data_IF_436216374342
#
_entry.id   IF_436216374342
#
_cell.length_a   1.000
_cell.length_b   1.000
_cell.length_c   1.000
_cell.angle_alpha   90.00
_cell.angle_beta   90.00
_cell.angle_gamma   90.00
#
_symmetry.space_group_name_H-M   'P 1'
#
loop_
_entity.id
_entity.type
_entity.pdbx_description
1 polymer ?
#
# COMPACT_ATOMS: atom_id res chain seq x y z
N UNK A 1 -2.10 7.47 -13.73
CA UNK A 1 -2.33 6.46 -12.64
C UNK A 1 -2.05 6.07 -11.52
N UNK A 2 -1.69 6.33 -10.52
CA UNK A 2 -0.77 5.21 -9.63
C UNK A 2 -1.44 4.93 -8.24
N UNK A 3 -1.07 3.76 -7.79
CA UNK A 3 -1.69 3.28 -6.47
C UNK A 3 0.09 2.69 -5.96
N UNK A 4 -0.51 2.63 -4.74
CA UNK A 4 0.83 2.48 -3.90
C UNK A 4 -0.23 1.67 -2.58
N UNK A 5 0.76 0.38 -2.16
CA UNK A 5 0.27 -1.08 -1.84
C UNK A 5 0.70 -1.11 -0.61
N UNK A 6 0.29 -1.37 0.81
CA UNK A 6 0.93 -1.41 1.68
C UNK A 6 0.64 -3.10 2.15
N UNK A 7 1.60 -3.74 2.48
CA UNK A 7 2.04 -4.90 2.76
C UNK A 7 1.87 -4.98 4.40
N UNK A 8 1.04 -5.40 5.30
CA UNK A 8 1.34 -5.21 6.33
C UNK A 8 0.46 -6.63 7.33
N UNK A 9 1.48 -7.90 7.23
CA UNK A 9 1.17 -9.15 7.63
C UNK A 9 2.33 -9.83 8.33
N UNK A 10 2.26 -9.70 9.26
CA UNK A 10 2.71 -10.73 10.16
C UNK A 10 2.86 -12.20 10.00
N UNK A 11 1.67 -12.75 9.40
CA UNK A 11 1.27 -14.02 8.63
C UNK A 11 1.56 -13.90 7.43
N UNK A 12 1.96 -14.61 6.55
CA UNK A 12 3.03 -15.16 4.92
C UNK A 12 1.52 -15.67 4.73
N UNK A 13 0.66 -15.12 4.49
CA UNK A 13 -0.58 -15.64 3.63
C UNK A 13 -0.98 -14.61 2.46
N UNK A 14 -1.22 -14.62 1.88
CA UNK A 14 -2.13 -13.53 0.74
C UNK A 14 -2.73 -13.07 0.65
N UNK A 15 -3.01 -12.05 0.69
CA UNK A 15 -4.42 -11.29 0.88
C UNK A 15 -5.56 -11.39 -0.14
N UNK A 16 -6.42 -11.77 0.84
CA UNK A 16 -7.38 -12.11 -0.85
C UNK A 16 -7.49 -11.22 -1.83
N UNK A 17 -8.22 -11.13 -3.25
CA UNK A 17 -7.93 -10.54 -4.21
C UNK A 17 -7.08 -9.32 -4.39
N UNK A 18 -5.65 -9.61 -3.40
CA UNK A 18 -4.64 -8.72 -4.23
C UNK A 18 -3.66 -9.30 -5.03
N UNK A 19 -3.56 -10.63 -5.64
CA UNK A 19 -2.89 -10.69 -6.72
C UNK A 19 -4.03 -10.06 -8.32
N UNK A 20 -5.18 -10.47 -8.14
CA UNK A 20 -6.22 -9.93 -9.50
C UNK A 20 -6.45 -8.81 -9.38
N UNK A 21 -5.86 -7.74 -8.11
CA UNK A 21 -6.38 -6.16 -7.97
C UNK A 21 -4.74 -5.39 -8.86
N UNK A 22 -3.63 -6.75 -8.59
CA UNK A 22 -2.25 -5.32 -8.93
C UNK A 22 -1.99 -5.99 -10.59
N UNK A 23 -2.65 -7.54 -10.69
CA UNK A 23 -3.27 -7.74 -12.48
C UNK A 23 -4.14 -6.62 -12.69
N UNK A 24 -4.83 -6.13 -12.25
CA UNK A 24 -6.19 -4.98 -13.08
C UNK A 24 -5.61 -4.11 -13.16
N UNK A 25 -4.49 -3.48 -12.02
CA UNK A 25 -4.01 -2.48 -11.71
C UNK A 25 -2.95 -1.98 -13.45
N UNK A 26 -2.39 -3.28 -13.24
CA UNK A 26 -1.29 -3.70 -14.53
C UNK A 26 -1.71 -3.36 -15.76
N UNK A 27 -2.87 -4.13 -16.23
CA UNK A 27 -3.42 -3.88 -17.43
C UNK A 27 -3.97 -2.65 -17.63
N UNK A 28 -4.01 -1.52 -16.95
CA UNK A 28 -4.44 -0.21 -17.21
C UNK A 28 -3.67 0.52 -17.42
N UNK A 29 -2.63 -0.32 -17.31
CA UNK A 29 -0.89 1.02 -17.23
C UNK A 29 -1.24 1.39 -16.28
N UNK A 30 -1.32 1.40 -15.10
CA UNK A 30 -1.28 2.25 -13.70
C UNK A 30 0.44 1.54 -13.22
N UNK A 31 1.19 2.88 -12.43
CA UNK A 31 2.17 2.59 -11.92
C UNK A 31 2.26 2.00 -10.62
N UNK A 32 2.93 0.93 -10.22
CA UNK A 32 2.76 0.59 -8.49
C UNK A 32 3.44 0.12 -7.71
N UNK A 33 3.12 1.31 -6.36
CA UNK A 33 4.87 0.82 -5.61
C UNK A 33 4.36 0.26 -4.30
N UNK A 34 4.85 -0.10 -3.82
CA UNK A 34 4.71 -0.55 -2.61
C UNK A 34 5.81 0.06 -1.21
N UNK A 35 5.01 0.79 -0.42
CA UNK A 35 5.51 0.94 1.25
C UNK A 35 5.34 0.73 1.85
N UNK A 36 6.23 -0.13 3.14
CA UNK A 36 6.02 -0.91 3.67
C UNK A 36 6.76 -0.54 4.91
N UNK A 37 6.34 -0.65 6.48
CA UNK A 37 7.37 -0.55 7.68
C UNK A 37 7.91 -1.44 7.62
N UNK A 38 7.96 -2.65 7.26
CA UNK A 38 8.89 -4.07 7.51
C UNK A 38 10.33 -3.72 6.64
N UNK A 39 11.36 -4.25 7.39
CA UNK A 39 12.67 -4.63 6.31
C UNK A 39 12.44 -5.32 5.28
N UNK A 40 13.56 -4.41 4.68
CA UNK A 40 13.17 -4.56 2.98
C UNK A 40 13.54 -6.22 2.55
N UNK A 41 14.31 -6.68 3.84
CA UNK A 41 14.37 -8.07 3.31
C UNK A 41 13.20 -9.19 3.44
N UNK A 42 12.25 -8.38 4.44
CA UNK A 42 11.12 -9.09 5.08
C UNK A 42 10.21 -8.81 3.93
N UNK A 43 10.34 -7.74 3.42
CA UNK A 43 9.20 -7.54 2.12
C UNK A 43 9.55 -7.80 0.83
N UNK A 44 10.86 -8.33 0.46
CA UNK A 44 11.57 -9.09 -0.87
C UNK A 44 10.76 -10.81 -0.51
N UNK A 45 11.45 -11.24 0.68
CA UNK A 45 10.32 -12.42 0.89
C UNK A 45 9.23 -12.39 0.81
N UNK A 46 8.36 -12.35 1.10
CA UNK A 46 7.02 -12.31 1.37
C UNK A 46 6.57 -12.04 -0.36
N UNK A 47 7.24 -10.95 -0.82
CA UNK A 47 6.83 -10.88 -2.22
C UNK A 47 6.99 -11.98 -3.32
N UNK A 48 8.52 -12.51 -3.52
CA UNK A 48 8.80 -13.47 -3.56
C UNK A 48 8.03 -14.38 -3.44
N UNK A 49 7.76 -15.00 -2.24
CA UNK A 49 7.16 -16.38 -1.91
C UNK A 49 5.31 -15.96 -2.43
N UNK A 50 4.50 -15.30 -2.52
CA UNK A 50 3.84 -14.85 -3.43
C UNK A 50 3.19 -14.40 -4.87
N UNK A 51 5.03 -14.51 -5.28
CA UNK A 51 4.86 -14.39 -6.44
C UNK A 51 4.56 -13.11 -6.88
N UNK A 52 4.54 -11.97 -6.60
CA UNK A 52 3.93 -10.40 -6.72
C UNK A 52 4.88 -9.79 -7.20
N UNK A 53 6.21 -9.64 -6.73
CA UNK A 53 7.29 -8.67 -6.51
C UNK A 53 7.39 -7.86 -7.62
N UNK A 54 7.05 -8.33 -9.18
CA UNK A 54 7.20 -7.94 -10.67
C UNK A 54 6.06 -7.12 -11.05
N UNK A 55 5.26 -6.86 -9.91
CA UNK A 55 4.11 -6.08 -10.25
C UNK A 55 4.46 -4.72 -9.47
N UNK A 56 5.35 -4.48 -8.76
CA UNK A 56 5.88 -3.33 -8.50
C UNK A 56 7.41 -2.31 -8.86
N UNK A 57 6.79 -1.45 -9.32
CA UNK A 57 8.17 -0.17 -9.74
C UNK A 57 9.18 0.09 -9.22
N UNK A 58 8.91 0.37 -7.76
CA UNK A 58 9.10 1.35 -6.42
C UNK A 58 8.70 0.20 -5.34
N UNK A 59 9.61 -0.24 -4.09
CA UNK A 59 9.64 -0.72 -3.03
C UNK A 59 10.44 0.13 -1.99
N UNK A 60 9.58 0.58 -0.90
CA UNK A 60 10.29 1.68 0.26
C UNK A 60 9.87 1.18 1.11
N UNK A 61 11.05 0.74 2.00
CA UNK A 61 11.01 0.02 3.85
C UNK A 61 10.91 1.21 4.40
N UNK A 62 9.97 1.45 4.74
CA UNK A 62 9.90 2.17 5.80
C UNK A 62 10.92 2.52 7.36
N UNK A 63 11.52 0.83 7.61
CA UNK A 63 12.67 0.73 8.30
C UNK A 63 13.65 1.58 8.06
N UNK A 64 14.03 2.03 6.51
CA UNK A 64 15.00 2.29 6.37
C UNK A 64 15.03 3.92 6.25
N UNK A 65 13.88 4.96 6.20
CA UNK A 65 13.67 5.84 7.00
C UNK A 65 13.89 6.32 8.58
N UNK A 66 13.96 8.08 8.47
CA UNK A 66 14.15 8.31 9.84
C UNK A 66 13.08 8.37 10.89
N UNK A 67 11.67 8.78 9.77
CA UNK A 67 10.12 8.94 10.75
C UNK A 67 9.66 7.74 9.99
N UNK A 68 8.53 7.04 10.35
CA UNK A 68 7.94 6.16 10.37
C UNK A 68 5.98 6.16 10.31
N UNK A 69 5.70 5.50 9.58
CA UNK A 69 3.90 6.24 9.65
C UNK A 69 3.34 6.01 11.25
N UNK A 70 2.84 7.09 11.41
CA UNK A 70 2.14 8.00 10.68
C UNK A 70 2.59 9.22 9.88
N UNK A 71 4.14 9.36 9.95
CA UNK A 71 4.59 10.37 8.95
C UNK A 71 4.55 10.28 8.21
N UNK A 72 4.13 10.92 6.96
CA UNK A 72 3.98 11.28 5.49
C UNK A 72 5.25 10.73 4.70
N UNK A 73 6.45 10.32 5.48
CA UNK A 73 7.94 10.34 4.46
C UNK A 73 7.76 9.05 3.41
N UNK A 74 7.17 8.29 3.95
CA UNK A 74 7.80 6.86 3.17
C UNK A 74 6.36 6.48 1.89
N UNK A 75 5.21 7.60 2.00
CA UNK A 75 4.35 7.75 1.04
C UNK A 75 4.98 8.58 0.25
N UNK A 76 5.49 10.10 0.68
CA UNK A 76 6.01 11.36 -0.43
C UNK A 76 7.11 10.52 -1.33
N UNK A 77 7.97 9.74 -0.64
CA UNK A 77 9.43 8.95 -0.93
C UNK A 77 8.66 8.08 -2.42
N UNK A 78 7.99 7.23 -2.12
CA UNK A 78 7.50 6.05 -3.04
C UNK A 78 7.03 7.08 -4.42
N UNK A 79 6.08 8.28 -4.06
CA UNK A 79 5.82 8.82 -5.43
C UNK A 79 6.33 9.95 -5.70
N UNK A 80 7.51 9.67 -5.30
CA UNK A 80 9.18 11.10 -6.16
C UNK A 80 9.58 9.63 -6.94
N UNK A 81 9.64 8.63 -5.97
CA UNK A 81 10.71 7.72 -6.90
C UNK A 81 9.69 6.87 -8.36
N UNK A 82 7.93 6.74 -7.82
CA UNK A 82 7.36 6.89 -9.25
C UNK A 82 7.25 7.96 -10.16
N UNK A 83 7.71 9.22 -9.92
CA UNK A 83 7.68 10.10 -10.81
C UNK A 83 6.48 10.83 -10.59
N UNK A 84 5.81 11.35 -10.06
CA UNK A 84 4.19 11.21 -9.77
C UNK A 84 3.83 12.10 -8.80
N UNK A 85 3.42 13.16 -8.85
CA UNK A 85 2.49 14.13 -7.68
C UNK A 85 1.52 13.36 -6.77
N UNK A 86 1.61 13.61 -5.48
CA UNK A 86 0.78 13.03 -4.52
C UNK A 86 -0.89 12.65 -4.91
N UNK A 87 -0.92 14.28 -4.73
CA UNK A 87 -2.38 14.03 -5.42
C UNK A 87 -2.81 13.34 -6.54
N UNK A 88 -2.13 12.79 -7.67
CA UNK A 88 -2.41 11.37 -8.52
C UNK A 88 -2.23 10.44 -7.95
N UNK A 89 -1.85 10.05 -6.11
CA UNK A 89 -1.71 8.64 -5.73
C UNK A 89 -3.01 8.37 -5.21
N UNK A 90 -2.89 7.38 -5.01
CA UNK A 90 -4.14 6.27 -4.15
C UNK A 90 -3.56 5.35 -3.50
N UNK A 91 -3.71 5.46 -2.22
CA UNK A 91 -2.80 4.53 -1.36
C UNK A 91 -4.23 3.67 -0.73
N UNK A 92 -3.72 2.40 -0.86
CA UNK A 92 -4.40 0.87 -0.32
C UNK A 92 -3.94 0.41 1.29
N UNK A 93 -4.56 0.56 2.12
CA UNK A 93 -4.01 0.95 3.58
C UNK A 93 -5.04 0.08 4.74
N UNK A 94 -4.42 -1.04 5.42
CA UNK A 94 -5.27 -1.35 5.86
C UNK A 94 -5.14 -1.14 7.90
N UNK A 95 -4.21 -0.22 8.01
CA UNK A 95 -3.76 0.44 9.35
C UNK A 95 -4.04 2.00 9.78
N UNK A 96 -4.60 2.31 11.04
CA UNK A 96 -4.41 3.52 11.16
C UNK A 96 -3.65 3.92 11.01
N UNK A 97 -2.47 3.85 11.56
CA UNK A 97 -1.27 4.95 10.92
C UNK A 97 -0.57 5.45 9.38
N UNK A 98 -0.89 3.96 8.71
CA UNK A 98 -1.03 4.10 7.29
C UNK A 98 -1.59 5.34 6.62
N UNK A 99 -3.04 5.39 6.95
CA UNK A 99 -4.24 5.70 6.69
C UNK A 99 -3.72 7.46 6.87
N UNK A 100 -3.51 7.61 7.99
CA UNK A 100 -3.06 9.02 8.58
C UNK A 100 -1.50 9.33 7.97
N UNK A 101 -0.61 8.79 7.44
CA UNK A 101 0.62 8.92 6.93
C UNK A 101 -0.08 9.39 5.15
N UNK A 102 -1.04 8.70 4.59
CA UNK A 102 -1.59 9.14 2.88
C UNK A 102 -2.41 10.11 3.27
N UNK A 103 -2.88 10.23 4.09
CA UNK A 103 -4.01 11.77 4.27
C UNK A 103 -2.83 12.91 4.76
N UNK A 104 -1.93 12.82 5.30
CA UNK A 104 -0.93 13.52 5.50
C UNK A 104 -0.16 13.90 4.23
N UNK A 105 0.27 12.88 3.34
CA UNK A 105 0.92 13.31 2.30
C UNK A 105 0.36 13.73 0.74
N UNK A 106 -1.20 14.23 1.62
CA UNK A 106 -2.49 14.40 0.38
C UNK A 106 -2.63 13.42 -1.20
N UNK A 107 -2.80 12.15 -0.26
CA UNK A 107 -3.27 10.86 -1.35
C UNK A 107 -4.33 10.63 -1.06
N UNK A 108 -5.04 10.05 -2.10
CA UNK A 108 -6.42 9.67 -1.83
C UNK A 108 -6.12 7.81 -1.17
N UNK A 109 -6.94 8.06 -0.49
CA UNK A 109 -6.83 6.61 0.51
C UNK A 109 -8.32 5.84 0.52
N UNK A 110 -7.91 4.32 0.24
CA UNK A 110 -8.46 3.40 0.35
C UNK A 110 -8.38 2.59 1.20
N UNK A 111 -9.28 2.47 2.22
CA UNK A 111 -8.94 1.50 3.69
C UNK A 111 -9.49 0.02 3.57
N UNK A 112 -8.72 -0.76 3.19
CA UNK A 112 -9.16 -2.36 3.44
C UNK A 112 -9.30 -2.84 4.75
N UNK A 113 -10.82 -3.13 5.14
CA UNK A 113 -10.91 -3.94 6.00
C UNK A 113 -10.23 -5.30 6.66
N UNK A 114 -9.59 -5.67 6.96
CA UNK A 114 -8.85 -6.95 6.85
C UNK A 114 -8.96 -7.27 7.98
N UNK A 115 -10.03 -8.39 7.88
CA UNK A 115 -10.38 -9.46 9.22
C UNK A 115 -8.85 -9.83 9.72
N UNK A 116 -7.77 -10.32 9.67
CA UNK A 116 -7.15 -10.41 10.60
C UNK A 116 -6.45 -9.00 11.29
N UNK A 117 -6.40 -7.62 10.72
CA UNK A 117 -6.45 -6.66 11.70
C UNK A 117 -7.65 -6.38 12.77
N UNK A 118 -7.08 -6.56 14.34
CA UNK A 118 -8.08 -6.00 14.77
C UNK A 118 -7.73 -4.49 15.81
N UNK A 119 -8.67 -4.20 15.93
CA UNK A 119 -8.66 -2.41 16.63
C UNK A 119 -8.06 -1.43 15.56
N UNK A 120 -8.22 -1.45 14.40
CA UNK A 120 -7.83 -0.53 13.23
C UNK A 120 -9.09 0.20 13.12
N UNK A 121 -8.94 1.88 13.34
CA UNK A 121 -9.33 3.12 13.26
C UNK A 121 -9.19 3.35 11.52
N UNK A 122 -10.19 3.09 10.55
CA UNK A 122 -10.34 3.24 9.49
C UNK A 122 -10.76 4.51 8.77
N UNK A 123 -11.61 5.05 9.64
CA UNK A 123 -12.95 6.47 9.89
C UNK A 123 -12.30 7.75 8.54
N UNK A 124 -10.34 7.67 8.82
CA UNK A 124 -10.29 8.88 7.99
C UNK A 124 -9.73 8.67 6.44
N UNK A 125 -10.15 7.42 5.98
CA UNK A 125 -9.73 6.64 4.82
C UNK A 125 -10.90 7.69 4.16
N UNK A 126 -10.55 8.09 2.71
CA UNK A 126 -11.63 8.20 1.56
C UNK A 126 -12.88 7.42 1.20
N UNK A 127 -12.47 6.17 1.20
CA UNK A 127 -13.43 5.08 1.31
C UNK A 127 -13.08 3.70 1.64
N UNK A 128 -13.65 3.02 2.57
CA UNK A 128 -13.72 1.59 3.38
C UNK A 128 -14.33 0.32 2.27
N UNK A 129 -13.04 -0.52 2.24
CA UNK A 129 -13.76 -1.77 1.77
C UNK A 129 -13.36 -3.29 1.94
N UNK A 130 -14.05 -4.03 1.87
CA UNK A 130 -13.66 -5.71 3.12
C UNK A 130 -13.40 -6.38 1.71
N UNK A 131 -13.27 -6.45 0.48
CA UNK A 131 -12.40 -7.11 -0.68
C UNK A 131 -11.48 -6.20 -1.15
N UNK A 132 -10.37 -6.68 -1.52
CA UNK A 132 -9.16 -6.04 -2.94
C UNK A 132 -10.36 -5.62 -4.15
N UNK A 133 -11.08 -7.23 -4.38
CA UNK A 133 -12.38 -7.26 -5.84
C UNK A 133 -13.28 -5.82 -5.65
N UNK A 134 -13.21 -5.30 -4.40
CA UNK A 134 -14.46 -4.10 -4.33
C UNK A 134 -13.88 -3.14 -4.80
N UNK A 135 -12.48 -2.99 -4.85
CA UNK A 135 -12.05 -1.61 -5.25
C UNK A 135 -12.14 -1.14 -7.12
N UNK A 136 -12.40 -0.47 -7.22
CA UNK A 136 -13.17 0.31 -8.39
C UNK A 136 -11.91 1.19 -9.36
N UNK A 137 -11.08 0.70 -10.00
CA UNK A 137 -10.44 2.12 -11.15
C UNK A 137 -10.81 2.19 -12.60
#
# INVERSE_FOLDING_TARGET
YYMELIEKSDKLVPIHGLPELLQRLKDKGYKIGLASSSARNMIEMVLTRFNIKDYFEVIVSGAELPKSKPDPAVYLITAEKLGVSPEECTVVEDATAGIAAAKAAGMYCIAYDNPNSLNQDLSRADIIVKNHDDIKI
#
